data_IF_166463153888
#
_entry.id   IF_166463153888
#
_cell.length_a   1.000
_cell.length_b   1.000
_cell.length_c   1.000
_cell.angle_alpha   90.00
_cell.angle_beta   90.00
_cell.angle_gamma   90.00
#
_symmetry.space_group_name_H-M   'P 1'
#
loop_
_entity.id
_entity.type
_entity.pdbx_description
1 polymer ?
#
# COMPACT_ATOMS: atom_id res chain seq x y z
N UNK A 1 -31.10 -6.59 -7.51
CA UNK A 1 -29.76 -6.38 -8.29
C UNK A 1 -29.66 -7.60 -9.16
N UNK A 2 -29.64 -7.95 -10.47
CA UNK A 2 -29.92 -9.46 -10.89
C UNK A 2 -28.44 -8.91 -11.75
N UNK A 3 -26.95 -9.03 -10.79
CA UNK A 3 -26.06 -8.35 -11.57
C UNK A 3 -24.69 -9.57 -10.86
N UNK A 4 -25.26 -10.61 -11.11
CA UNK A 4 -24.70 -11.81 -10.34
C UNK A 4 -22.81 -12.22 -10.92
N UNK A 5 -22.84 -11.75 -12.99
CA UNK A 5 -22.26 -11.52 -13.44
C UNK A 5 -20.96 -10.94 -13.32
N UNK A 6 -21.44 -9.66 -13.27
CA UNK A 6 -20.20 -8.75 -12.80
C UNK A 6 -19.56 -9.26 -11.94
N UNK A 7 -20.32 -9.05 -10.23
CA UNK A 7 -19.56 -9.62 -9.32
C UNK A 7 -18.51 -10.82 -8.93
N UNK A 8 -18.71 -11.97 -9.97
CA UNK A 8 -18.48 -12.95 -10.22
C UNK A 8 -17.18 -12.37 -10.90
N UNK A 9 -16.97 -11.79 -12.18
CA UNK A 9 -15.60 -11.48 -12.57
C UNK A 9 -14.83 -10.37 -11.77
N UNK A 10 -15.80 -9.47 -10.83
CA UNK A 10 -15.12 -8.64 -9.80
C UNK A 10 -14.21 -10.04 -8.99
N UNK A 11 -14.81 -10.77 -8.42
CA UNK A 11 -14.47 -11.91 -7.63
C UNK A 11 -13.32 -12.65 -8.13
N UNK A 12 -13.51 -12.98 -9.54
CA UNK A 12 -12.33 -14.07 -10.15
C UNK A 12 -11.29 -12.98 -10.33
N UNK A 13 -11.10 -11.74 -11.08
CA UNK A 13 -10.63 -11.02 -11.07
C UNK A 13 -9.20 -10.70 -9.62
N UNK A 14 -10.48 -10.35 -8.40
CA UNK A 14 -9.53 -10.70 -7.47
C UNK A 14 -8.66 -11.66 -6.82
N UNK A 15 -8.99 -13.08 -7.39
CA UNK A 15 -8.64 -13.78 -6.97
C UNK A 15 -7.40 -14.22 -7.87
N UNK A 16 -7.70 -14.09 -8.91
CA UNK A 16 -6.73 -14.42 -9.76
C UNK A 16 -5.58 -13.56 -9.43
N UNK A 17 -5.68 -12.22 -9.02
CA UNK A 17 -4.39 -11.09 -8.85
C UNK A 17 -3.56 -11.81 -7.16
N UNK A 18 -4.39 -12.24 -6.32
CA UNK A 18 -3.95 -12.23 -5.07
C UNK A 18 -3.20 -13.88 -5.20
N UNK A 19 -3.72 -14.84 -5.70
CA UNK A 19 -3.34 -16.31 -6.24
C UNK A 19 -1.83 -15.47 -6.63
N UNK A 20 -1.85 -14.54 -7.85
CA UNK A 20 -0.48 -14.42 -8.62
C UNK A 20 0.97 -13.87 -7.63
N UNK A 21 0.26 -12.44 -6.61
CA UNK A 21 0.82 -11.79 -5.94
C UNK A 21 1.39 -12.87 -4.43
N UNK A 22 -0.01 -14.12 -4.28
CA UNK A 22 0.72 -14.95 -3.18
C UNK A 22 1.60 -16.13 -3.81
N UNK A 23 1.89 -16.48 -5.13
CA UNK A 23 2.66 -17.26 -5.36
C UNK A 23 4.07 -16.41 -6.17
N UNK A 24 3.93 -15.62 -6.35
CA UNK A 24 5.44 -14.34 -6.30
C UNK A 24 6.59 -14.07 -4.89
N UNK A 25 5.19 -13.66 -4.20
CA UNK A 25 5.96 -13.59 -2.33
C UNK A 25 6.33 -14.86 -2.07
N UNK A 26 5.43 -15.99 -2.62
CA UNK A 26 6.07 -16.96 -1.69
C UNK A 26 7.38 -17.31 -1.54
N UNK A 27 7.71 -16.98 -3.12
CA UNK A 27 9.71 -17.33 -3.31
C UNK A 27 10.53 -16.53 -3.14
N UNK A 28 10.09 -15.42 -1.86
CA UNK A 28 11.07 -14.59 -1.48
C UNK A 28 11.07 -15.08 0.23
N UNK A 29 12.33 -15.51 0.54
CA UNK A 29 13.13 -15.57 1.76
C UNK A 29 12.71 -15.10 3.07
N UNK A 30 12.10 -15.49 3.62
CA UNK A 30 11.63 -14.57 5.40
C UNK A 30 12.81 -13.80 5.33
N UNK A 31 14.06 -13.57 5.20
CA UNK A 31 15.31 -13.19 5.60
C UNK A 31 15.46 -11.83 4.57
N UNK A 32 14.74 -12.17 3.39
CA UNK A 32 14.39 -11.08 2.47
C UNK A 32 13.05 -10.39 2.49
N UNK A 33 12.12 -10.37 3.20
CA UNK A 33 10.88 -9.36 3.35
C UNK A 33 11.32 -8.39 4.02
N UNK A 34 10.72 -7.43 3.23
CA UNK A 34 10.32 -5.91 3.95
C UNK A 34 9.88 -5.87 4.90
N UNK A 35 10.64 -5.35 5.91
CA UNK A 35 10.34 -4.59 7.00
C UNK A 35 9.31 -3.21 6.97
N UNK A 36 7.70 -3.08 6.90
CA UNK A 36 6.82 -2.19 6.18
C UNK A 36 6.17 -1.23 7.71
N UNK A 37 6.19 -0.06 7.84
CA UNK A 37 5.84 0.63 8.25
C UNK A 37 5.07 1.49 7.92
N UNK A 38 3.38 1.20 8.74
CA UNK A 38 2.55 1.89 7.95
C UNK A 38 1.94 3.09 8.67
N UNK A 39 2.03 4.23 8.69
CA UNK A 39 2.06 5.36 8.78
C UNK A 39 0.78 6.35 8.15
N UNK A 40 -0.19 6.26 9.41
CA UNK A 40 -1.46 6.60 9.02
C UNK A 40 -1.95 8.21 9.78
N UNK A 41 -1.73 9.17 8.70
CA UNK A 41 -1.99 10.25 8.70
C UNK A 41 -1.69 11.36 9.95
N UNK A 42 -0.58 11.03 10.74
CA UNK A 42 0.13 11.43 11.25
C UNK A 42 1.33 10.35 11.96
N UNK A 43 2.86 11.35 11.78
CA UNK A 43 4.42 10.79 11.76
C UNK A 43 4.19 9.24 12.72
N UNK A 44 3.63 9.69 13.73
CA UNK A 44 4.09 8.60 15.29
C UNK A 44 3.08 7.35 14.95
N UNK A 45 1.44 7.55 14.05
CA UNK A 45 0.10 6.79 14.16
C UNK A 45 0.45 5.67 13.27
N UNK A 46 -0.17 4.66 13.49
CA UNK A 46 -0.28 3.30 13.05
C UNK A 46 -1.15 2.58 13.65
N UNK A 47 -1.26 1.16 12.94
CA UNK A 47 -2.29 -0.18 13.10
C UNK A 47 -1.51 -0.98 13.80
N UNK A 48 -2.48 -1.99 14.19
CA UNK A 48 -1.94 -3.61 14.76
C UNK A 48 -2.28 -4.40 13.86
N UNK A 49 -2.42 -5.53 13.69
CA UNK A 49 -2.70 -6.75 12.86
C UNK A 49 -4.08 -6.80 12.89
N UNK A 50 -4.72 -6.18 14.08
CA UNK A 50 -6.32 -6.65 13.51
C UNK A 50 -6.67 -5.09 12.55
N UNK A 51 -6.40 -4.46 11.79
CA UNK A 51 -6.37 -3.89 10.95
C UNK A 51 -6.33 -4.28 9.73
N UNK A 52 -6.71 -3.08 8.40
CA UNK A 52 -6.53 -3.76 7.13
C UNK A 52 -4.95 -3.38 6.85
N UNK A 53 -4.67 -2.38 7.45
CA UNK A 53 -2.57 -2.39 7.00
C UNK A 53 -2.05 -3.68 6.81
N UNK A 54 -2.52 -4.37 8.02
CA UNK A 54 -2.05 -5.92 7.89
C UNK A 54 -2.28 -6.26 6.84
N UNK A 55 -3.57 -6.57 6.58
CA UNK A 55 -3.69 -7.32 5.26
C UNK A 55 -2.70 -6.90 4.38
N UNK A 56 -3.13 -5.56 3.77
CA UNK A 56 -2.64 -5.34 2.92
C UNK A 56 -1.15 -4.90 2.41
N UNK A 57 -0.06 -5.52 3.88
CA UNK A 57 1.04 -5.26 3.97
C UNK A 57 1.58 -6.46 3.93
N UNK A 58 1.00 -7.80 4.65
CA UNK A 58 0.56 -9.69 4.50
C UNK A 58 0.31 -9.75 2.89
N UNK A 59 -0.43 -9.29 2.37
CA UNK A 59 -0.62 -9.98 1.18
C UNK A 59 0.32 -9.82 0.03
N UNK A 60 1.06 -8.51 0.25
CA UNK A 60 2.58 -7.92 -0.99
C UNK A 60 3.44 -8.47 0.01
N UNK A 61 3.60 -9.75 0.82
CA UNK A 61 4.63 -10.11 1.34
C UNK A 61 5.83 -9.60 2.13
N UNK A 62 5.00 -8.23 2.60
CA UNK A 62 6.20 -7.59 3.72
C UNK A 62 5.85 -8.16 5.34
N UNK A 63 6.38 -7.69 5.97
CA UNK A 63 6.33 -7.55 7.45
C UNK A 63 5.59 -6.15 8.50
N UNK A 64 5.10 -6.34 8.66
CA UNK A 64 4.16 -5.32 9.49
C UNK A 64 5.00 -4.82 10.73
N UNK A 65 6.13 -4.25 10.82
CA UNK A 65 6.70 -3.90 12.03
C UNK A 65 5.54 -3.12 13.42
N UNK A 66 4.69 -2.64 13.03
CA UNK A 66 3.84 -2.18 14.34
C UNK A 66 2.49 -3.57 14.71
N UNK A 67 2.88 -4.71 14.24
CA UNK A 67 1.70 -6.07 14.09
C UNK A 67 1.52 -6.69 15.49
N UNK A 68 1.94 -5.97 16.36
CA UNK A 68 1.78 -6.23 17.98
C UNK A 68 2.07 -5.38 18.91
N UNK A 69 1.58 -4.10 18.54
CA UNK A 69 1.53 -2.66 19.51
C UNK A 69 0.62 -3.03 20.07
N UNK A 70 -0.97 -3.94 19.36
CA UNK A 70 -2.20 -4.11 20.13
C UNK A 70 -2.96 -2.99 19.64
N UNK A 71 -4.37 -2.66 20.43
CA UNK A 71 -5.17 -1.15 20.31
C UNK A 71 -4.69 0.17 20.22
N UNK A 72 -3.55 0.03 20.74
CA UNK A 72 -2.46 1.65 20.58
C UNK A 72 -2.48 1.85 19.32
N UNK A 73 -2.29 2.85 18.67
CA UNK A 73 -2.46 3.53 17.31
C UNK A 73 -0.95 4.74 17.79
N UNK A 74 -1.10 5.40 18.64
CA UNK A 74 0.77 6.20 18.96
C UNK A 74 1.94 5.11 18.95
N UNK A 75 2.45 5.39 18.61
CA UNK A 75 4.14 5.52 19.19
C UNK A 75 4.92 6.17 19.47
N UNK A 76 6.11 6.15 19.67
CA UNK A 76 6.92 6.91 20.20
C UNK A 76 8.48 6.81 19.06
N UNK A 77 9.23 7.67 19.27
CA UNK A 77 10.39 7.66 17.66
C UNK A 77 11.34 6.19 18.19
N UNK A 78 11.52 6.55 19.20
CA UNK A 78 12.54 5.36 19.97
C UNK A 78 12.11 3.68 19.35
N UNK A 79 10.82 3.28 19.20
CA UNK A 79 10.09 2.14 19.35
C UNK A 79 10.44 2.26 17.62
N UNK A 80 10.10 2.87 16.63
CA UNK A 80 9.90 3.13 15.27
C UNK A 80 11.66 3.25 15.05
N UNK A 81 12.77 4.15 15.73
CA UNK A 81 13.76 3.30 15.73
C UNK A 81 14.47 2.10 15.97
N UNK A 82 13.98 1.61 16.70
CA UNK A 82 14.17 0.08 17.46
C UNK A 82 13.71 -0.94 15.81
N UNK A 83 12.36 -0.25 15.25
CA UNK A 83 11.68 -1.83 14.53
C UNK A 83 12.83 -0.92 13.19
N UNK A 84 13.13 -0.15 12.91
CA UNK A 84 13.78 0.23 11.58
C UNK A 84 13.50 -0.19 10.37
N UNK A 85 12.34 0.45 9.98
CA UNK A 85 11.54 -0.35 8.77
C UNK A 85 12.22 -0.14 7.41
N UNK A 86 12.19 -0.91 6.73
CA UNK A 86 12.78 -0.57 5.15
C UNK A 86 12.08 -0.26 4.55
N UNK A 87 10.65 0.00 4.89
CA UNK A 87 9.80 0.71 3.78
C UNK A 87 8.57 1.79 4.74
N UNK A 88 8.54 2.81 4.34
CA UNK A 88 7.40 3.43 5.07
C UNK A 88 6.35 3.50 4.03
N UNK A 89 5.13 3.30 4.40
CA UNK A 89 3.93 3.47 3.68
C UNK A 89 3.36 4.39 4.21
N UNK A 90 2.97 5.93 3.71
CA UNK A 90 1.84 6.88 4.22
C UNK A 90 0.91 6.81 3.63
N UNK A 91 -0.33 6.67 4.31
CA UNK A 91 -1.45 6.93 4.25
C UNK A 91 -2.31 7.91 4.59
N UNK A 92 -3.56 8.51 4.04
CA UNK A 92 -4.07 9.82 3.88
C UNK A 92 -5.23 9.06 4.08
N UNK A 93 -5.72 8.37 4.47
CA UNK A 93 -7.01 7.19 4.76
C UNK A 93 -7.95 7.39 5.90
N UNK A 94 -7.25 8.26 6.87
CA UNK A 94 -8.21 8.84 7.80
C UNK A 94 -8.01 10.54 8.10
N UNK A 95 -7.76 10.83 6.65
CA UNK A 95 -8.34 12.14 6.24
C UNK A 95 -7.13 13.34 5.94
N UNK A 96 -5.84 12.95 6.49
CA UNK A 96 -4.66 14.04 6.61
C UNK A 96 -3.93 13.42 6.10
N UNK A 97 -3.63 14.67 5.00
CA UNK A 97 -2.21 14.20 3.71
C UNK A 97 -0.82 14.78 4.44
N UNK A 98 0.00 13.52 4.48
CA UNK A 98 1.40 13.94 5.05
C UNK A 98 2.44 14.13 3.37
N UNK A 99 3.28 14.78 3.12
CA UNK A 99 3.89 15.04 1.85
C UNK A 99 4.89 13.95 2.32
N UNK A 100 5.25 13.30 1.87
CA UNK A 100 6.70 12.31 1.52
C UNK A 100 8.35 13.07 2.29
N UNK A 101 8.24 14.41 1.81
CA UNK A 101 9.40 15.49 2.16
C UNK A 101 9.25 15.66 3.69
N UNK A 102 8.03 15.74 4.12
CA UNK A 102 7.90 16.10 5.73
C UNK A 102 8.60 14.92 6.42
N UNK A 103 8.29 13.44 6.08
CA UNK A 103 8.48 12.58 6.67
C UNK A 103 10.30 12.15 6.69
N UNK A 104 10.40 12.75 5.21
CA UNK A 104 12.31 12.84 4.78
C UNK A 104 12.74 14.01 5.20
N UNK A 105 12.27 14.82 5.69
CA UNK A 105 13.39 16.25 6.00
C UNK A 105 13.21 16.35 7.75
N UNK A 106 11.86 15.05 8.46
CA UNK A 106 11.96 15.22 10.13
C UNK A 106 13.49 14.94 10.51
N UNK A 107 13.73 15.58 11.38
CA UNK A 107 15.03 15.26 12.13
C UNK A 107 15.31 14.08 12.56
N UNK A 108 13.91 13.64 13.78
CA UNK A 108 13.77 12.86 14.63
C UNK A 108 14.43 11.22 13.11
N UNK A 109 13.39 11.42 12.27
CA UNK A 109 13.60 10.10 11.11
C UNK A 109 15.12 10.24 10.28
N UNK A 110 15.77 10.98 10.60
CA UNK A 110 17.52 10.79 10.04
C UNK A 110 17.87 8.95 9.87
N UNK A 111 17.39 8.39 11.59
CA UNK A 111 18.70 7.28 11.65
C UNK A 111 17.96 6.33 11.02
N UNK A 112 16.23 6.00 10.85
CA UNK A 112 15.87 5.38 10.03
C UNK A 112 16.14 4.71 8.33
N UNK A 113 16.33 3.46 8.22
CA UNK A 113 16.96 3.31 6.67
C UNK A 113 15.96 3.53 5.99
N UNK A 114 14.68 3.37 5.94
CA UNK A 114 13.60 3.83 4.93
C UNK A 114 13.76 5.17 4.28
N UNK A 115 13.80 6.29 5.09
CA UNK A 115 14.49 7.61 5.18
C UNK A 115 16.10 7.71 4.31
N UNK A 116 17.33 7.01 4.89
CA UNK A 116 18.51 7.09 4.15
C UNK A 116 18.30 6.27 2.62
N UNK A 117 17.73 5.47 2.27
CA UNK A 117 17.63 4.63 1.39
C UNK A 117 15.87 5.64 0.52
N UNK A 118 15.69 6.61 0.57
CA UNK A 118 14.42 7.06 0.06
C UNK A 118 13.08 6.01 -0.39
N UNK A 119 13.20 5.48 0.44
CA UNK A 119 12.08 3.79 0.41
C UNK A 119 10.82 4.38 1.13
N UNK A 120 10.31 5.83 0.71
CA UNK A 120 9.30 6.36 1.37
C UNK A 120 8.26 6.78 0.23
N UNK A 121 7.07 6.18 0.17
CA UNK A 121 6.14 5.91 -0.68
C UNK A 121 4.63 6.36 0.18
N UNK A 122 3.81 7.68 -0.70
CA UNK A 122 2.64 7.87 -0.25
C UNK A 122 1.21 6.88 -1.26
N UNK A 123 0.41 6.19 -0.12
CA UNK A 123 -0.15 5.27 -0.84
C UNK A 123 -1.17 5.82 -1.63
N UNK A 124 -1.27 4.66 -2.85
CA UNK A 124 -2.38 5.67 -4.28
C UNK A 124 -3.66 5.92 -3.72
N UNK A 125 -4.31 6.56 -4.42
CA UNK A 125 -5.94 7.00 -4.42
C UNK A 125 -6.27 6.87 -5.45
N UNK A 126 -7.50 6.30 -5.86
CA UNK A 126 -8.06 5.73 -6.66
C UNK A 126 -9.93 6.72 -6.85
N UNK A 127 -10.77 6.26 -6.74
CA UNK A 127 -11.97 6.46 -6.67
C UNK A 127 -12.19 6.63 -5.04
N UNK A 128 -11.45 5.66 -4.47
CA UNK A 128 -11.02 5.33 -2.74
C UNK A 128 -10.09 5.18 -2.70
N UNK A 129 -9.16 5.53 -1.42
CA UNK A 129 -7.79 4.70 -1.05
C UNK A 129 -7.55 3.46 -0.86
N UNK A 130 -6.30 3.21 -1.47
CA UNK A 130 -6.36 1.83 -2.18
C UNK A 130 -5.88 0.59 -0.57
N UNK A 131 -5.19 1.60 0.51
CA UNK A 131 -5.24 0.44 1.44
C UNK A 131 -6.29 1.19 2.61
N UNK A 132 -7.60 0.37 2.12
CA UNK A 132 -8.80 0.53 2.33
C UNK A 132 -9.50 -0.72 1.91
N UNK A 133 -10.91 -1.58 2.67
CA UNK A 133 -11.26 -2.49 1.69
C UNK A 133 -11.85 -1.51 0.75
N UNK A 134 -12.03 -2.37 0.03
CA UNK A 134 -13.03 -1.80 -1.39
C UNK A 134 -12.79 -2.53 -2.86
N UNK A 135 -13.60 -2.36 -3.86
CA UNK A 135 -13.36 -3.11 -4.79
C UNK A 135 -12.31 -2.98 -5.28
N UNK A 136 -11.54 -1.91 -5.44
CA UNK A 136 -10.47 -1.41 -5.83
C UNK A 136 -9.13 -1.70 -5.41
N UNK A 137 -9.30 -2.32 -3.88
CA UNK A 137 -7.74 -2.16 -3.19
C UNK A 137 -7.00 -3.39 -3.58
N UNK A 138 -7.55 -4.61 -4.55
CA UNK A 138 -6.56 -5.39 -5.37
C UNK A 138 -5.38 -4.26 -5.98
N UNK A 139 -5.52 -3.56 -6.59
CA UNK A 139 -4.28 -2.65 -7.23
C UNK A 139 -3.45 -2.29 -6.03
N UNK A 140 -4.15 -1.86 -4.70
CA UNK A 140 -2.94 -1.18 -3.52
C UNK A 140 -2.46 -2.56 -3.23
N UNK A 141 -2.95 -3.90 -3.43
CA UNK A 141 -1.85 -4.83 -3.01
C UNK A 141 -0.88 -5.42 -4.23
N UNK A 142 -1.40 -5.09 -5.33
CA UNK A 142 -0.04 -5.21 -6.83
C UNK A 142 0.77 -4.59 -6.78
N UNK A 143 0.02 -2.86 -6.45
CA UNK A 143 0.92 -1.47 -6.14
C UNK A 143 2.27 -1.86 -4.94
N UNK A 144 1.76 -2.32 -3.87
CA UNK A 144 2.41 -2.41 -2.81
C UNK A 144 3.48 -3.75 -3.04
N UNK A 145 2.53 -4.92 -3.38
CA UNK A 145 3.99 -6.24 -3.64
C UNK A 145 5.10 -5.47 -4.56
N UNK A 146 4.92 -4.94 -5.81
CA UNK A 146 5.81 -4.38 -6.82
C UNK A 146 6.57 -3.34 -6.15
N UNK A 147 6.12 -2.48 -5.41
CA UNK A 147 6.85 -1.49 -4.20
C UNK A 147 8.20 -2.26 -3.84
N UNK A 148 7.16 -3.15 -3.00
CA UNK A 148 8.19 -4.22 -1.89
C UNK A 148 9.53 -4.64 -3.09
N UNK A 149 8.71 -5.47 -3.97
CA UNK A 149 9.75 -6.58 -4.70
C UNK A 149 9.54 -6.30 -6.35
N UNK A 150 10.15 -4.99 -6.91
CA UNK A 150 10.27 -4.81 -8.08
C UNK A 150 10.03 -5.98 -9.32
N UNK A 151 11.63 -6.43 -8.74
CA UNK A 151 11.92 -7.68 -9.93
C UNK A 151 11.50 -9.04 -9.86
N UNK A 152 10.35 -8.74 -8.57
CA UNK A 152 9.25 -9.92 -9.02
C UNK A 152 8.23 -9.69 -9.55
N UNK A 153 8.04 -8.88 -10.02
CA UNK A 153 7.25 -7.77 -10.68
C UNK A 153 7.66 -7.15 -11.56
N UNK A 154 8.37 -7.41 -12.62
CA UNK A 154 8.70 -6.37 -13.17
C UNK A 154 7.89 -6.30 -14.59
N UNK A 155 7.09 -7.66 -14.86
CA UNK A 155 6.19 -7.79 -15.92
C UNK A 155 4.84 -7.05 -15.50
N UNK A 156 4.55 -6.80 -14.53
CA UNK A 156 3.31 -5.85 -14.13
C UNK A 156 3.11 -4.56 -14.59
N UNK A 157 2.70 -4.13 -15.67
CA UNK A 157 2.03 -2.74 -15.85
C UNK A 157 1.04 -2.27 -15.14
N UNK A 158 1.47 -1.40 -13.57
CA UNK A 158 0.61 -1.55 -12.80
C UNK A 158 -0.69 -0.35 -13.43
N UNK A 159 -0.37 0.71 -14.47
CA UNK A 159 -1.19 1.91 -14.77
C UNK A 159 -2.03 1.27 -15.83
N UNK A 160 -1.28 0.23 -16.63
CA UNK A 160 -2.63 -0.18 -17.80
C UNK A 160 -3.72 -1.70 -16.84
N UNK A 161 -3.18 -2.30 -15.94
CA UNK A 161 -3.88 -2.87 -15.37
C UNK A 161 -4.69 -2.10 -14.49
N UNK A 162 -4.95 -0.87 -13.97
CA UNK A 162 -5.61 0.37 -13.28
C UNK A 162 -6.64 0.91 -14.32
N UNK A 163 -6.13 1.09 -15.55
CA UNK A 163 -7.65 1.18 -16.46
C UNK A 163 -8.02 0.22 -16.92
N UNK A 164 -7.66 -0.88 -17.01
CA UNK A 164 -8.36 -2.41 -17.75
C UNK A 164 -9.69 -2.34 -16.61
N UNK A 165 -8.85 -2.17 -15.31
CA UNK A 165 -9.73 -2.11 -13.73
C UNK A 165 -11.41 -1.18 -13.96
N UNK A 166 -10.56 -0.55 -14.28
CA UNK A 166 -11.56 0.90 -14.33
C UNK A 166 -13.07 0.80 -15.74
N UNK A 167 -12.18 0.92 -16.66
CA UNK A 167 -12.63 0.17 -18.00
C UNK A 167 -14.06 -0.79 -17.58
N UNK A 168 -13.50 -2.12 -17.06
CA UNK A 168 -14.02 -3.19 -16.47
C UNK A 168 -14.93 -2.76 -15.56
N UNK A 169 -14.87 -2.82 -14.54
CA UNK A 169 -15.70 -2.17 -13.28
C UNK A 169 -16.53 -1.50 -12.72
N UNK A 170 -16.05 0.03 -13.43
CA UNK A 170 -16.40 0.98 -13.12
C UNK A 170 -17.07 1.92 -14.43
N UNK A 171 -16.76 0.96 -16.16
CA UNK A 171 -17.54 1.18 -16.81
C UNK A 171 -16.81 2.79 -17.18
N UNK A 172 -15.56 3.21 -16.75
CA UNK A 172 -14.86 4.19 -16.81
C UNK A 172 -13.62 4.41 -17.75
N UNK A 173 -13.27 5.01 -18.61
CA UNK A 173 -11.57 4.94 -19.39
C UNK A 173 -11.23 5.78 -18.55
N UNK A 174 -9.73 5.81 -17.97
CA UNK A 174 -9.15 6.20 -17.61
C UNK A 174 -7.79 6.90 -18.82
N UNK A 175 -7.37 8.13 -18.21
CA UNK A 175 -6.63 8.48 -19.45
C UNK A 175 -5.11 8.14 -18.39
N UNK A 176 -4.07 8.16 -19.12
CA UNK A 176 -2.56 7.95 -18.80
C UNK A 176 -1.96 9.20 -17.23
N UNK A 177 -2.91 10.49 -17.73
CA UNK A 177 -2.86 11.69 -16.71
C UNK A 177 -3.77 11.38 -15.39
N UNK A 178 -4.94 10.59 -15.35
CA UNK A 178 -5.86 10.01 -14.39
C UNK A 178 -4.82 9.30 -13.35
N UNK A 179 -4.77 8.03 -14.28
CA UNK A 179 -3.87 7.18 -13.64
C UNK A 179 -2.57 7.74 -12.71
N UNK A 180 -1.98 8.61 -13.43
CA UNK A 180 -0.73 9.15 -12.41
C UNK A 180 -0.88 10.34 -11.63
N UNK A 181 -1.91 10.69 -11.74
CA UNK A 181 -2.89 11.27 -10.42
C UNK A 181 -3.05 10.51 -9.28
N UNK A 182 -3.29 9.28 -9.41
CA UNK A 182 -3.65 8.32 -8.31
C UNK A 182 -2.71 7.99 -8.23
N UNK A 183 -1.55 7.76 -8.38
CA UNK A 183 0.12 7.00 -8.30
C UNK A 183 0.49 8.36 -7.51
N UNK A 184 0.35 9.72 -7.47
CA UNK A 184 0.64 10.66 -7.03
C UNK A 184 -0.19 11.96 -6.51
N UNK A 185 -0.96 11.09 -5.21
CA UNK A 185 -1.98 12.19 -4.64
C UNK A 185 -1.68 12.87 -3.72
N UNK A 186 -2.25 14.47 -4.70
CA UNK A 186 -1.86 15.34 -3.38
C UNK A 186 -2.98 15.48 -2.01
N UNK A 187 -2.79 16.85 -1.39
CA UNK A 187 -3.93 16.89 -0.53
C UNK A 187 -4.89 16.94 -0.78
N UNK A 188 -6.39 16.53 -0.27
CA UNK A 188 -7.52 16.51 -0.47
C UNK A 188 -7.52 17.81 -0.42
N UNK A 189 -8.61 18.82 -1.55
CA UNK A 189 -9.15 20.03 -1.47
C UNK A 189 -10.41 20.30 -0.94
#
# INVERSE_FOLDING_TARGET
MNKSNEANALVSYWDDWLKTIKERVSKIPEVKRKRVYYMLGAPLHTNDSAWWGQSLITAAGGLNVASEIGKGRDINIEQLLTWNPDVIIISSNDGRFIPVSEVKNNPQFKGLQAVKEDQLYQCPIGTFWWDRPSPEGILGNLWLAQTLYPENFRDVDLARETIKFYQAFYHYNLTEQDVQEFFHPGPLQ
#
